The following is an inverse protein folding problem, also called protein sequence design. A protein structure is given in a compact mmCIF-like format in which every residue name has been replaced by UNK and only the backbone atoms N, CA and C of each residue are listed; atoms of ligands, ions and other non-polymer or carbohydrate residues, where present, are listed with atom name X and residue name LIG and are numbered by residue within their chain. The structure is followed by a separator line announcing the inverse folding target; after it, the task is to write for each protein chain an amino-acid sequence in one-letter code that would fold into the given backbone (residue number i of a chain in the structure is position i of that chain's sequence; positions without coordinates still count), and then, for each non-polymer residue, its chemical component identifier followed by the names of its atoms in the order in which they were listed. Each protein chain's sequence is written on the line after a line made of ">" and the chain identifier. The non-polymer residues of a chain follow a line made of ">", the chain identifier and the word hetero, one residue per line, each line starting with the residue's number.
data_IF_613654595699
#
_entry.id   IF_613654595699
#
_cell.length_a   1.000
_cell.length_b   1.000
_cell.length_c   1.000
_cell.angle_alpha   90.00
_cell.angle_beta   90.00
_cell.angle_gamma   90.00
#
_symmetry.space_group_name_H-M   'P 1'
#
loop_
_entity.id
_entity.type
_entity.pdbx_description
1 polymer ?
#
# COMPACT_ATOMS: atom_id res chain seq x y z
N UNK A 1 -5.51 -20.19 80.90
CA UNK A 1 -5.19 -21.27 79.85
C UNK A 1 -6.48 -20.56 78.85
N UNK A 2 -6.57 -20.60 77.35
CA UNK A 2 -7.04 -19.83 76.68
C UNK A 2 -7.11 -20.83 75.45
N UNK A 3 -8.41 -21.69 75.52
CA UNK A 3 -8.20 -22.83 74.47
C UNK A 3 -8.73 -21.89 73.12
N UNK A 4 -7.82 -22.14 72.35
CA UNK A 4 -7.69 -21.72 70.74
C UNK A 4 -9.03 -22.51 70.30
N UNK A 5 -9.50 -21.65 69.22
CA UNK A 5 -10.69 -22.66 68.69
C UNK A 5 -9.98 -23.24 67.43
N UNK A 6 -11.04 -24.60 66.80
CA UNK A 6 -10.18 -25.73 65.87
C UNK A 6 -9.94 -25.17 64.24
N UNK A 7 -9.48 -25.26 63.84
CA UNK A 7 -8.94 -25.37 62.77
C UNK A 7 -9.88 -25.66 61.78
N UNK A 8 -11.06 -25.11 60.93
CA UNK A 8 -11.83 -24.96 59.90
C UNK A 8 -10.45 -25.84 58.94
N UNK A 9 -10.82 -27.28 58.84
CA UNK A 9 -10.02 -27.45 57.60
C UNK A 9 -10.87 -27.00 56.44
N UNK A 10 -10.09 -26.04 55.86
CA UNK A 10 -10.11 -25.74 53.97
C UNK A 10 -10.55 -27.07 53.82
N UNK A 11 -12.23 -27.62 52.97
CA UNK A 11 -12.26 -28.42 52.62
C UNK A 11 -12.04 -28.05 51.10
N UNK A 12 -11.09 -28.61 50.30
CA UNK A 12 -10.48 -28.86 48.94
C UNK A 12 -12.08 -29.01 48.31
N UNK A 13 -13.01 -28.22 47.80
CA UNK A 13 -13.60 -28.74 47.46
C UNK A 13 -13.49 -29.12 45.76
N UNK A 14 -13.45 -30.58 45.66
CA UNK A 14 -13.35 -31.36 44.55
C UNK A 14 -13.51 -30.77 43.00
N UNK A 15 -14.65 -29.83 43.03
CA UNK A 15 -15.18 -29.15 42.05
C UNK A 15 -14.36 -28.02 41.10
N UNK A 16 -13.44 -28.54 41.17
CA UNK A 16 -12.08 -27.61 40.19
C UNK A 16 -12.40 -28.46 38.78
N UNK A 17 -13.57 -28.14 38.38
CA UNK A 17 -13.63 -27.43 36.95
C UNK A 17 -13.76 -28.32 35.53
N UNK A 18 -13.62 -29.26 35.97
CA UNK A 18 -14.15 -30.42 34.79
C UNK A 18 -15.22 -29.58 33.82
N UNK A 19 -14.34 -28.71 32.60
CA UNK A 19 -15.45 -27.84 31.68
C UNK A 19 -16.08 -29.49 31.09
N UNK A 20 -17.37 -29.14 31.04
CA UNK A 20 -18.04 -30.38 30.71
C UNK A 20 -18.16 -30.47 29.06
N UNK A 21 -18.27 -31.78 28.37
CA UNK A 21 -17.61 -31.84 26.79
C UNK A 21 -18.52 -30.95 26.59
N UNK A 22 -19.84 -30.48 26.66
CA UNK A 22 -20.94 -29.48 25.96
C UNK A 22 -20.06 -28.08 26.33
N UNK A 23 -19.49 -27.89 26.89
CA UNK A 23 -18.67 -25.93 27.05
C UNK A 23 -17.88 -26.05 26.53
N UNK A 24 -17.22 -27.20 26.39
CA UNK A 24 -15.97 -26.83 25.63
C UNK A 24 -16.14 -27.05 24.15
N UNK A 25 -17.53 -27.94 23.47
CA UNK A 25 -18.01 -27.42 22.34
C UNK A 25 -18.45 -26.31 21.54
N UNK A 26 -19.00 -25.45 22.91
CA UNK A 26 -19.33 -24.08 22.70
C UNK A 26 -18.26 -23.26 22.36
N UNK A 27 -17.45 -23.67 23.65
CA UNK A 27 -16.84 -22.47 23.67
C UNK A 27 -15.79 -22.81 22.43
N UNK A 28 -15.46 -23.73 21.74
CA UNK A 28 -14.41 -23.91 20.51
C UNK A 28 -15.20 -23.46 19.14
N UNK A 29 -16.89 -23.96 19.20
CA UNK A 29 -17.86 -23.09 18.01
C UNK A 29 -17.49 -21.41 18.13
N UNK A 30 -17.61 -20.62 19.65
CA UNK A 30 -17.54 -19.26 19.58
C UNK A 30 -16.48 -19.18 18.85
N UNK A 31 -15.05 -19.68 19.17
CA UNK A 31 -13.53 -19.37 18.60
C UNK A 31 -13.78 -19.53 17.07
N UNK A 32 -13.96 -20.58 16.46
CA UNK A 32 -14.44 -20.49 15.20
C UNK A 32 -14.69 -19.38 14.61
N UNK A 33 -16.61 -18.77 15.38
CA UNK A 33 -17.19 -18.16 14.70
C UNK A 33 -15.97 -16.59 14.65
N UNK A 34 -15.11 -16.24 16.10
CA UNK A 34 -14.80 -14.85 16.31
C UNK A 34 -13.09 -15.18 15.30
N UNK A 35 -13.01 -16.16 14.60
CA UNK A 35 -11.91 -16.69 13.86
C UNK A 35 -12.55 -16.26 12.57
N UNK A 36 -13.34 -16.84 11.73
CA UNK A 36 -13.80 -16.28 10.58
C UNK A 36 -14.46 -15.56 10.24
N UNK A 37 -14.73 -14.76 11.33
CA UNK A 37 -15.27 -13.33 11.30
C UNK A 37 -14.38 -12.08 11.08
N UNK A 38 -13.34 -12.48 12.41
CA UNK A 38 -12.45 -11.10 12.32
C UNK A 38 -11.56 -11.36 11.57
N UNK A 39 -11.00 -12.55 11.04
CA UNK A 39 -9.98 -12.47 9.84
C UNK A 39 -10.24 -11.83 8.73
N UNK A 40 -11.02 -11.93 7.68
CA UNK A 40 -11.29 -11.37 7.23
C UNK A 40 -11.24 -9.52 7.21
N UNK A 41 -11.82 -9.25 8.41
CA UNK A 41 -12.11 -8.19 8.65
C UNK A 41 -10.51 -7.11 9.15
N UNK A 42 -9.69 -7.97 9.68
CA UNK A 42 -8.44 -7.79 10.09
C UNK A 42 -7.95 -7.55 8.41
N UNK A 43 -7.83 -8.18 7.36
CA UNK A 43 -7.05 -8.67 6.09
C UNK A 43 -7.49 -7.43 5.45
N UNK A 44 -9.39 -6.79 5.54
CA UNK A 44 -9.30 -5.92 4.83
C UNK A 44 -8.37 -4.51 5.41
N UNK A 45 -8.29 -4.55 6.72
CA UNK A 45 -7.73 -3.49 6.85
C UNK A 45 -6.53 -2.82 7.09
N UNK A 46 -6.09 -4.62 7.05
CA UNK A 46 -4.37 -4.43 6.61
C UNK A 46 -3.94 -3.96 5.04
N UNK A 47 -5.15 -4.41 4.19
CA UNK A 47 -5.00 -4.17 2.62
C UNK A 47 -5.77 -2.57 3.03
N UNK A 48 -5.94 -1.70 3.48
CA UNK A 48 -6.54 -0.57 3.21
C UNK A 48 -5.22 0.06 3.78
N UNK A 49 -4.73 -0.32 4.79
CA UNK A 49 -3.20 -0.15 5.63
C UNK A 49 -2.36 0.55 4.87
N UNK A 50 -2.13 -0.75 4.01
CA UNK A 50 -0.86 -0.88 3.20
C UNK A 50 -1.11 -0.08 1.88
N UNK A 51 -2.40 0.14 1.58
CA UNK A 51 -2.79 0.75 0.43
C UNK A 51 -2.64 2.28 0.70
N UNK A 52 -3.08 3.25 1.86
CA UNK A 52 -2.44 4.41 2.40
C UNK A 52 -1.29 4.78 2.54
N UNK A 53 -0.51 3.69 3.01
CA UNK A 53 0.93 4.11 3.17
C UNK A 53 1.98 4.18 1.67
N UNK A 54 1.35 3.04 1.04
CA UNK A 54 2.06 2.96 -0.49
C UNK A 54 1.71 4.23 -1.18
N UNK A 55 0.53 4.64 -1.03
CA UNK A 55 -0.17 5.88 -1.84
C UNK A 55 0.48 7.47 -1.36
N UNK A 56 1.06 7.51 0.08
CA UNK A 56 1.79 8.58 0.70
C UNK A 56 3.38 8.33 0.33
N UNK A 57 3.60 7.06 0.14
CA UNK A 57 5.20 6.63 -0.11
C UNK A 57 5.47 7.29 -1.53
N UNK A 58 4.34 6.47 -2.36
CA UNK A 58 4.65 6.88 -3.61
C UNK A 58 4.68 8.64 -4.31
N UNK A 59 3.99 9.81 -3.24
CA UNK A 59 3.87 10.90 -3.15
C UNK A 59 5.15 11.65 -3.34
N UNK A 60 5.76 10.61 -1.91
CA UNK A 60 6.83 11.18 -1.21
C UNK A 60 8.42 10.79 -2.08
N UNK A 61 8.14 9.68 -3.19
CA UNK A 61 9.27 9.51 -3.67
C UNK A 61 9.23 10.41 -4.60
N UNK A 62 7.55 10.95 -5.48
CA UNK A 62 7.37 11.60 -6.62
C UNK A 62 8.16 12.93 -6.10
N UNK A 63 8.01 13.56 -5.10
CA UNK A 63 8.08 15.32 -4.45
C UNK A 63 10.25 15.45 -4.78
N UNK A 64 10.58 14.09 -4.04
CA UNK A 64 12.58 13.71 -4.79
C UNK A 64 12.90 13.70 -5.87
N UNK A 65 11.93 13.09 -6.92
CA UNK A 65 12.09 13.42 -8.10
C UNK A 65 11.65 14.49 -8.57
N UNK A 66 11.12 15.38 -8.28
CA UNK A 66 11.06 17.34 -8.30
C UNK A 66 12.08 18.06 -8.12
N UNK A 67 12.91 17.21 -6.96
CA UNK A 67 14.16 18.44 -6.64
C UNK A 67 15.51 17.66 -7.22
N UNK A 68 15.57 16.33 -7.69
CA UNK A 68 16.44 15.92 -7.99
C UNK A 68 16.10 14.94 -9.22
N UNK A 69 15.83 15.59 -10.31
CA UNK A 69 15.75 14.55 -11.54
C UNK A 69 17.25 14.19 -12.02
N UNK A 70 16.63 12.65 -12.58
CA UNK A 70 17.70 12.10 -12.92
C UNK A 70 18.61 12.70 -14.34
N UNK A 71 19.66 12.51 -14.54
CA UNK A 71 20.40 12.95 -15.45
C UNK A 71 19.47 12.03 -17.09
N UNK A 72 19.37 12.57 -18.20
CA UNK A 72 18.65 12.13 -19.49
C UNK A 72 19.56 10.92 -19.53
N UNK A 73 18.72 9.83 -20.16
CA UNK A 73 18.94 8.38 -20.57
C UNK A 73 20.01 7.76 -19.63
N UNK A 74 20.08 8.00 -17.95
CA UNK A 74 20.29 6.99 -17.19
C UNK A 74 19.25 6.37 -16.47
N UNK A 75 19.00 4.86 -16.17
CA UNK A 75 17.97 4.44 -15.10
C UNK A 75 18.18 4.89 -14.02
N UNK A 76 16.81 5.55 -13.26
CA UNK A 76 17.13 5.79 -11.89
C UNK A 76 16.95 4.66 -11.65
N UNK A 77 17.62 4.90 -10.02
CA UNK A 77 17.75 3.05 -9.05
C UNK A 77 16.68 4.40 -8.05
N UNK A 78 15.76 3.41 -7.63
CA UNK A 78 14.60 3.68 -6.13
C UNK A 78 15.51 3.88 -5.37
N UNK A 79 16.73 2.97 -5.26
CA UNK A 79 17.45 2.47 -3.71
C UNK A 79 18.09 3.94 -3.50
N UNK A 80 18.37 5.00 -4.65
CA UNK A 80 19.66 6.01 -4.36
C UNK A 80 18.40 7.03 -4.68
N UNK A 81 17.29 7.11 -4.67
CA UNK A 81 16.02 7.83 -4.18
C UNK A 81 15.70 8.00 -3.17
N UNK A 82 15.48 6.47 -2.43
CA UNK A 82 15.04 6.33 -1.06
C UNK A 82 16.34 6.54 -0.44
N UNK A 83 17.64 6.52 -0.83
CA UNK A 83 19.01 7.26 0.63
C UNK A 83 18.44 8.25 0.20
N UNK A 84 18.35 9.14 -0.64
CA UNK A 84 18.43 10.37 -0.69
C UNK A 84 17.66 11.56 0.46
N UNK A 85 16.16 10.76 0.58
CA UNK A 85 15.16 11.39 1.73
C UNK A 85 15.35 10.73 3.01
N UNK A 86 15.62 10.73 3.87
CA UNK A 86 15.93 10.23 5.49
C UNK A 86 14.62 9.74 5.78
N UNK A 87 13.47 10.53 5.72
CA UNK A 87 12.26 9.77 6.45
C UNK A 87 11.60 8.80 5.68
N UNK A 88 12.10 8.88 4.18
CA UNK A 88 11.88 7.86 3.55
C UNK A 88 12.61 6.23 4.29
N UNK A 89 13.94 6.22 3.95
CA UNK A 89 14.21 5.47 4.59
C UNK A 89 14.84 5.23 6.20
N UNK A 90 14.49 5.70 6.63
CA UNK A 90 13.67 5.25 8.54
C UNK A 90 12.73 4.05 8.76
N UNK A 91 11.82 3.96 7.97
CA UNK A 91 10.74 3.43 7.96
C UNK A 91 10.90 2.00 8.36
N UNK A 92 12.12 1.36 7.55
CA UNK A 92 12.83 -0.04 7.53
C UNK A 92 11.81 -0.90 6.73
N UNK A 93 12.03 -2.50 6.10
CA UNK A 93 11.53 -3.24 5.44
C UNK A 93 12.02 -2.94 3.75
N UNK A 94 12.37 -2.74 3.45
CA UNK A 94 12.74 -2.29 2.36
C UNK A 94 13.50 -3.71 1.73
N UNK A 95 12.68 -4.54 0.50
CA UNK A 95 13.50 -4.82 -0.31
C UNK A 95 13.68 -4.61 -1.67
N UNK A 96 14.86 -4.56 -2.43
CA UNK A 96 15.45 -3.82 -3.71
C UNK A 96 15.41 -5.16 -4.27
N UNK A 97 15.08 -4.73 -5.25
CA UNK A 97 14.98 -5.90 -6.66
C UNK A 97 15.67 -5.14 -8.26
N UNK A 98 15.78 -6.14 -9.21
CA UNK A 98 16.39 -5.21 -10.25
C UNK A 98 17.10 -4.21 -10.17
N UNK A 99 18.30 -4.90 -9.24
CA UNK A 99 19.05 -4.00 -9.42
C UNK A 99 19.06 -2.65 -8.64
N UNK A 100 18.41 -2.54 -7.84
CA UNK A 100 17.99 -1.48 -6.92
C UNK A 100 16.76 -0.37 -8.14
N UNK A 101 15.78 -0.99 -8.91
CA UNK A 101 15.30 -0.33 -9.69
C UNK A 101 13.72 -0.84 -9.17
N UNK A 102 13.81 -1.61 -8.21
CA UNK A 102 12.39 -2.30 -7.83
C UNK A 102 12.53 -1.65 -6.18
N UNK A 103 11.20 -1.52 -5.64
CA UNK A 103 11.46 -1.32 -4.26
C UNK A 103 10.25 -1.56 -3.69
N UNK A 104 10.42 -2.97 -2.58
CA UNK A 104 9.07 -3.67 -1.98
C UNK A 104 9.26 -3.14 -0.44
N UNK A 105 7.69 -2.57 -0.28
CA UNK A 105 7.57 -2.46 1.22
C UNK A 105 6.15 -2.36 1.63
N UNK A 106 5.46 -3.39 2.47
CA UNK A 106 4.25 -3.50 3.09
C UNK A 106 3.59 -4.30 2.25
N UNK A 107 3.88 -4.57 1.04
CA UNK A 107 2.96 -5.47 0.31
C UNK A 107 2.83 -4.87 -1.04
N UNK A 108 3.63 -3.73 -1.25
CA UNK A 108 3.53 -2.72 -2.57
C UNK A 108 4.99 -2.96 -3.04
N UNK A 109 4.58 -2.28 -4.89
CA UNK A 109 5.93 -2.99 -5.08
C UNK A 109 6.26 -0.99 -5.96
N UNK A 110 7.41 -0.92 -6.07
CA UNK A 110 7.23 0.79 -6.47
C UNK A 110 8.15 1.03 -7.75
N UNK A 111 8.07 1.32 -8.68
CA UNK A 111 9.17 1.96 -9.55
C UNK A 111 8.80 3.12 -10.37
N UNK A 112 10.26 3.64 -10.79
CA UNK A 112 9.91 4.96 -11.63
C UNK A 112 9.70 4.88 -12.79
N UNK A 113 9.08 5.26 -13.45
CA UNK A 113 8.12 4.68 -15.11
C UNK A 113 8.19 6.15 -15.75
N UNK A 114 8.96 6.17 -16.67
CA UNK A 114 8.31 6.93 -17.74
C UNK A 114 6.63 6.72 -18.63
N UNK A 115 6.17 7.84 -17.90
CA UNK A 115 4.95 7.97 -18.54
C UNK A 115 4.55 8.80 -19.94
N UNK A 116 3.73 8.75 -20.61
CA UNK A 116 3.14 8.76 -22.16
C UNK A 116 2.37 10.06 -21.53
N UNK A 117 3.10 11.74 -22.05
CA UNK A 117 2.09 12.70 -21.19
C UNK A 117 0.58 11.51 -21.70
N UNK A 118 -0.62 11.96 -20.68
CA UNK A 118 -2.20 11.43 -21.06
C UNK A 118 -2.55 12.26 -22.63
N UNK A 119 -3.06 11.51 -23.27
CA UNK A 119 -3.54 12.39 -24.69
C UNK A 119 -4.32 13.60 -23.78
N UNK A 120 -3.95 14.85 -23.92
CA UNK A 120 -5.02 15.71 -23.19
C UNK A 120 -6.56 15.52 -24.05
N UNK A 121 -7.50 15.80 -23.33
CA UNK A 121 -8.63 15.73 -23.44
C UNK A 121 -9.31 16.68 -24.56
N UNK A 122 -10.00 16.05 -25.92
CA UNK A 122 -10.34 17.45 -26.45
C UNK A 122 -10.26 18.77 -26.38
N UNK A 123 -9.26 19.58 -26.81
CA UNK A 123 -9.53 21.11 -25.80
C UNK A 123 -11.30 21.44 -25.63
N UNK A 124 -11.48 22.30 -24.05
CA UNK A 124 -13.17 22.55 -24.08
C UNK A 124 -13.31 23.32 -25.43
N UNK A 125 -14.17 22.78 -26.31
CA UNK A 125 -14.61 23.83 -27.23
C UNK A 125 -14.84 25.07 -27.15
N UNK A 126 -14.07 26.74 -27.45
CA UNK A 126 -13.46 27.39 -28.07
C UNK A 126 -14.14 28.16 -26.95
N UNK A 127 -13.99 29.18 -25.51
CA UNK A 127 -14.43 29.68 -24.63
C UNK A 127 -13.32 30.27 -23.14
N UNK A 128 -12.88 29.20 -23.36
CA UNK A 128 -11.71 29.34 -21.85
C UNK A 128 -10.53 29.39 -22.26
N UNK A 129 -9.51 30.78 -22.70
CA UNK A 129 -8.41 30.81 -23.41
C UNK A 129 -7.31 30.96 -22.26
N UNK A 130 -7.78 31.28 -21.38
CA UNK A 130 -6.57 32.20 -20.21
C UNK A 130 -5.73 31.63 -19.51
N UNK A 131 -6.30 29.95 -19.34
CA UNK A 131 -4.84 29.35 -18.34
C UNK A 131 -4.12 28.20 -18.64
N UNK A 132 -3.97 28.00 -20.14
CA UNK A 132 -3.35 27.04 -20.81
C UNK A 132 -1.70 27.29 -21.33
N UNK A 133 -1.25 28.13 -20.69
CA UNK A 133 0.70 28.88 -20.72
C UNK A 133 1.11 27.59 -19.91
N UNK A 134 1.15 26.59 -18.99
CA UNK A 134 1.86 25.97 -18.67
C UNK A 134 1.56 24.59 -18.65
N UNK A 135 0.65 24.37 -19.26
CA UNK A 135 0.79 22.72 -20.19
C UNK A 135 1.97 21.86 -20.84
N UNK A 136 2.29 21.15 -19.60
CA UNK A 136 3.10 20.40 -20.29
C UNK A 136 3.21 20.32 -21.79
N UNK A 137 4.19 20.22 -23.27
CA UNK A 137 4.52 19.76 -24.05
C UNK A 137 3.35 18.69 -24.69
N UNK A 138 2.81 18.10 -25.57
CA UNK A 138 2.45 17.32 -25.62
C UNK A 138 3.57 16.28 -26.62
N UNK A 139 4.18 15.43 -25.76
CA UNK A 139 4.72 14.22 -26.13
C UNK A 139 5.83 13.78 -25.61
N UNK A 140 6.24 15.07 -24.27
CA UNK A 140 7.68 14.75 -23.69
C UNK A 140 7.26 13.68 -22.50
N UNK A 141 7.74 12.40 -22.17
CA UNK A 141 7.24 11.64 -21.70
C UNK A 141 7.50 12.27 -20.38
N UNK A 142 6.65 11.99 -18.78
CA UNK A 142 6.80 12.53 -17.65
C UNK A 142 7.43 11.54 -16.75
N UNK A 143 8.45 11.04 -15.88
CA UNK A 143 8.66 10.77 -14.89
C UNK A 143 7.73 10.30 -13.57
N UNK A 144 7.33 9.11 -13.64
CA UNK A 144 6.07 9.21 -12.50
C UNK A 144 6.95 8.05 -11.74
N UNK A 145 6.06 7.80 -9.90
CA UNK A 145 6.67 6.39 -9.19
C UNK A 145 5.14 6.18 -9.20
N UNK A 146 5.36 4.63 -9.88
CA UNK A 146 4.32 3.58 -10.05
C UNK A 146 4.28 2.96 -8.70
N UNK A 147 3.42 2.62 -7.86
CA UNK A 147 3.07 1.77 -6.90
C UNK A 147 1.46 0.44 -7.24
N UNK A 148 2.35 0.02 -7.41
CA UNK A 148 1.56 -1.76 -7.22
C UNK A 148 1.35 -2.68 -6.24
N UNK A 149 0.39 -3.78 -6.17
CA UNK A 149 0.09 -4.55 -5.04
C UNK A 149 0.92 -5.78 -5.54
N UNK A 150 1.82 -6.54 -4.34
CA UNK A 150 2.34 -7.66 -4.92
C UNK A 150 1.89 -8.63 -4.92
N UNK A 151 0.83 -8.69 -4.38
CA UNK A 151 -0.19 -9.80 -4.75
C UNK A 151 -1.50 -9.23 -4.25
N UNK A 152 -2.48 -8.87 -5.55
CA UNK A 152 -3.95 -8.47 -5.41
C UNK A 152 -4.63 -8.95 -4.67
N UNK A 153 -5.53 -8.39 -3.93
CA UNK A 153 -6.45 -8.18 -2.86
C UNK A 153 -5.94 -9.02 -1.39
N UNK A 154 -4.27 -9.09 -1.61
CA UNK A 154 -3.88 -9.89 -0.27
C UNK A 154 -2.73 -8.73 0.36
N UNK A 155 -2.36 -7.97 -0.22
CA UNK A 155 -1.36 -6.93 -0.09
C UNK A 155 -2.23 -5.07 -0.17
N UNK A 156 -2.84 -5.32 -1.01
CA UNK A 156 -4.07 -4.03 -1.71
C UNK A 156 -4.43 -4.88 -3.11
N UNK A 157 -5.56 -3.66 -3.37
CA UNK A 157 -6.59 -3.39 -4.65
C UNK A 157 -6.10 -2.85 -5.37
N UNK A 158 -5.67 -1.28 -5.37
CA UNK A 158 -5.09 -0.47 -5.89
C UNK A 158 -3.91 -0.12 -6.05
N UNK A 159 -3.62 0.52 -7.95
CA UNK A 159 -2.26 1.05 -8.11
C UNK A 159 -2.17 2.38 -8.07
N UNK A 160 -1.13 3.12 -7.92
CA UNK A 160 -0.74 4.37 -7.59
C UNK A 160 0.21 4.60 -8.90
N UNK A 161 -0.37 5.91 -9.52
CA UNK A 161 1.25 7.10 -10.36
C UNK A 161 0.68 8.24 -9.68
N UNK A 162 1.86 8.42 -9.11
CA UNK A 162 2.20 9.95 -8.41
C UNK A 162 3.67 10.51 -9.17
N UNK A 163 3.16 12.07 -9.67
CA UNK A 163 4.00 12.77 -10.55
C UNK A 163 4.34 13.72 -9.36
N UNK A 164 5.69 13.93 -10.18
CA UNK A 164 6.82 15.40 -10.07
C UNK A 164 5.08 16.62 -9.71
N UNK A 165 5.19 17.21 -9.08
CA UNK A 165 3.87 18.53 -8.85
C UNK A 165 2.97 17.90 -8.06
N UNK A 166 2.78 16.73 -7.60
CA UNK A 166 1.75 15.98 -6.38
C UNK A 166 0.41 15.92 -7.05
N UNK A 167 0.65 15.83 -8.42
CA UNK A 167 -0.34 14.64 -9.04
C UNK A 167 -0.42 13.33 -8.72
N UNK A 168 -1.95 12.78 -8.30
CA UNK A 168 -1.74 11.81 -8.16
C UNK A 168 -3.06 10.51 -9.11
N UNK A 169 -2.62 9.75 -9.68
CA UNK A 169 -3.49 8.71 -10.02
C UNK A 169 -3.97 7.74 -9.51
N UNK A 170 -4.91 6.83 -10.04
CA UNK A 170 -5.63 5.60 -9.09
C UNK A 170 -5.81 4.89 -9.87
N UNK A 171 -5.57 3.29 -9.75
CA UNK A 171 -6.12 2.54 -10.59
C UNK A 171 -6.52 1.47 -9.50
N UNK A 172 -8.39 1.40 -9.61
CA UNK A 172 -9.18 0.65 -8.97
C UNK A 172 -9.16 -0.64 -9.20
N UNK A 173 -8.94 -1.78 -8.40
CA UNK A 173 -8.98 -2.96 -8.94
C UNK A 173 -9.46 -3.68 -9.60
N UNK A 174 -9.14 -4.26 -10.79
CA UNK A 174 -9.63 -5.10 -11.79
C UNK A 174 -9.27 -5.62 -12.47
N UNK A 175 -9.04 -6.46 -13.37
CA UNK A 175 -7.92 -7.26 -14.56
C UNK A 175 -6.91 -6.34 -14.89
N UNK A 176 -7.01 -5.40 -15.24
CA UNK A 176 -5.65 -4.12 -15.43
C UNK A 176 -4.93 -3.77 -14.60
N UNK A 177 -5.67 -4.58 -13.29
CA UNK A 177 -4.61 -3.87 -12.02
C UNK A 177 -3.19 -4.78 -12.03
N UNK A 178 -2.15 -4.09 -12.35
CA UNK A 178 -0.70 -5.17 -12.21
C UNK A 178 -0.48 -5.47 -10.88
N UNK A 179 0.49 -6.83 -10.92
CA UNK A 179 0.54 -7.66 -9.92
C UNK A 179 1.82 -8.26 -9.90
N UNK A 180 2.86 -8.47 -8.54
CA UNK A 180 3.89 -8.90 -8.98
C UNK A 180 5.08 -8.13 -9.16
N UNK A 181 6.73 -8.28 -9.72
CA UNK A 181 8.08 -7.70 -9.83
C UNK A 181 7.62 -7.45 -11.03
N UNK A 182 6.84 -8.42 -11.91
CA UNK A 182 6.80 -8.22 -13.41
C UNK A 182 6.40 -7.16 -14.27
N UNK A 183 5.03 -6.71 -13.61
CA UNK A 183 4.07 -5.63 -13.67
C UNK A 183 4.45 -4.35 -13.88
N UNK A 184 5.46 -3.87 -13.70
CA UNK A 184 5.54 -2.42 -12.96
C UNK A 184 6.83 -1.99 -13.57
N UNK A 185 8.12 -2.58 -14.64
CA UNK A 185 9.13 -2.18 -14.93
C UNK A 185 8.75 -1.66 -16.53
N UNK A 186 7.72 -1.95 -17.21
CA UNK A 186 6.87 -1.59 -18.39
C UNK A 186 6.38 0.13 -18.37
N UNK A 187 6.78 0.86 -19.40
CA UNK A 187 6.32 2.14 -19.66
C UNK A 187 4.89 1.97 -19.64
N UNK A 188 3.81 3.04 -18.74
CA UNK A 188 2.21 2.91 -18.51
C UNK A 188 2.16 3.05 -20.24
N UNK A 189 1.68 1.94 -20.77
CA UNK A 189 1.20 1.79 -21.86
C UNK A 189 -0.38 2.33 -22.01
N UNK A 190 -0.82 1.93 -21.36
CA UNK A 190 -2.78 2.82 -21.57
C UNK A 190 -2.68 3.56 -19.79
N UNK A 191 -3.56 4.67 -20.35
CA UNK A 191 -4.36 5.31 -19.29
C UNK A 191 -5.84 4.56 -18.76
N UNK A 192 -6.47 3.83 -19.44
CA UNK A 192 -7.83 3.17 -19.43
C UNK A 192 -8.12 2.86 -17.73
N UNK A 193 -8.77 3.28 -17.08
CA UNK A 193 -9.55 2.89 -16.06
C UNK A 193 -8.40 3.95 -14.99
N UNK A 194 -7.88 4.67 -15.34
CA UNK A 194 -6.69 5.76 -14.19
C UNK A 194 -7.88 6.85 -14.02
N UNK A 195 -7.99 7.12 -12.78
CA UNK A 195 -8.60 7.99 -12.46
C UNK A 195 -7.79 9.19 -11.46
N UNK A 196 -7.40 10.45 -11.56
CA UNK A 196 -6.74 11.30 -10.71
C UNK A 196 -7.68 11.60 -9.42
N UNK A 197 -7.09 11.70 -8.81
CA UNK A 197 -7.63 11.58 -7.63
C UNK A 197 -6.99 13.28 -6.70
N UNK A 198 -7.50 13.56 -6.10
CA UNK A 198 -7.80 14.86 -5.31
C UNK A 198 -6.48 15.29 -4.06
#
# INVERSE_FOLDING_TARGET
>A
MRRLPPERALSSDPSRGAISFLGATALTAIVAVLIFVSLPRLRSFVCLENESEARELAVALAKVLETDPPPDGEPLLLEELVRAEPDVAALGDEDFFAGGRLLRRHGYLFAVVPVAAPVPAPAPRSGEVLAAESAPRPGTPRLAVRAWPWKRGRTGRAAFLAFPGGELWTLEGGPACPEGPRAGLEALASWEGWRRTP
#
